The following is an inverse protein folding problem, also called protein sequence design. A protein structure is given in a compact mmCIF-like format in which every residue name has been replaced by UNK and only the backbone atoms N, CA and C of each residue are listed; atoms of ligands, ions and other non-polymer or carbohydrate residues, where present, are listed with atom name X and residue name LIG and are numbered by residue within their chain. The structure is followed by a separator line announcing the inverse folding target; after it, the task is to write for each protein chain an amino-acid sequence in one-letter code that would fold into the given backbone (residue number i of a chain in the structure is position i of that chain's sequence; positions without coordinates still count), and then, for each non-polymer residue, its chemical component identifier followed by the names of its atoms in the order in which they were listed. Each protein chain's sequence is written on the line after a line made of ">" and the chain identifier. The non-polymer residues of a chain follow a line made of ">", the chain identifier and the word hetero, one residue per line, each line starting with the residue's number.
data_IF_805519051852
#
_entry.id   IF_805519051852
#
_cell.length_a   1.000
_cell.length_b   1.000
_cell.length_c   1.000
_cell.angle_alpha   90.00
_cell.angle_beta   90.00
_cell.angle_gamma   90.00
#
_symmetry.space_group_name_H-M   'P 1'
#
loop_
_entity.id
_entity.type
_entity.pdbx_description
1 polymer ?
#
# COMPACT_ATOMS: atom_id res chain seq x y z
N UNK A 1 -2.86 60.60 -13.69
CA UNK A 1 -1.54 60.16 -13.30
C UNK A 1 -1.99 59.24 -12.00
N UNK A 2 -2.31 57.82 -12.09
CA UNK A 2 -2.46 57.21 -10.49
C UNK A 2 -0.77 56.82 -10.36
N UNK A 3 -0.40 56.82 -9.17
CA UNK A 3 0.91 55.89 -8.92
C UNK A 3 0.36 55.15 -7.44
N UNK A 4 0.93 54.09 -7.64
CA UNK A 4 0.51 53.06 -6.74
C UNK A 4 1.38 53.00 -6.21
N UNK A 5 2.33 53.39 -4.87
CA UNK A 5 3.55 52.88 -4.09
C UNK A 5 3.32 51.71 -3.63
N UNK A 6 4.33 50.79 -4.11
CA UNK A 6 4.76 49.02 -3.24
C UNK A 6 6.02 49.40 -2.43
N UNK A 7 5.70 49.56 -0.67
CA UNK A 7 6.55 49.35 0.08
C UNK A 7 7.37 47.82 0.14
N UNK A 8 8.85 47.70 -0.49
CA UNK A 8 9.65 46.78 -0.63
C UNK A 8 10.17 46.95 0.98
N UNK A 9 9.84 46.37 2.29
CA UNK A 9 11.30 46.12 3.36
C UNK A 9 11.42 45.46 3.15
N UNK A 10 13.16 45.05 3.11
CA UNK A 10 14.22 44.27 3.02
C UNK A 10 14.21 43.60 4.30
N UNK A 11 13.96 42.25 4.46
CA UNK A 11 14.30 41.96 5.80
C UNK A 11 15.36 40.45 5.52
N UNK A 12 16.01 40.88 5.75
CA UNK A 12 17.79 40.06 5.88
C UNK A 12 17.36 39.05 6.29
N UNK A 13 18.14 38.05 5.69
CA UNK A 13 18.20 36.80 5.28
C UNK A 13 19.14 36.08 7.05
N UNK A 14 18.42 36.20 7.67
CA UNK A 14 19.51 35.88 8.56
C UNK A 14 19.59 34.21 9.13
N UNK A 15 20.82 33.94 8.78
CA UNK A 15 21.01 32.71 8.89
C UNK A 15 20.70 31.64 9.87
N UNK A 16 19.99 31.38 10.75
CA UNK A 16 19.84 30.64 11.78
C UNK A 16 20.22 29.17 11.00
N UNK A 17 21.46 29.00 11.56
CA UNK A 17 22.26 27.98 11.70
C UNK A 17 22.23 27.48 13.14
N UNK A 18 20.85 26.45 13.10
CA UNK A 18 20.11 26.79 14.43
C UNK A 18 19.85 25.09 14.07
N UNK A 19 19.55 23.72 13.25
CA UNK A 19 18.63 23.12 13.08
C UNK A 19 19.17 21.61 12.66
N UNK A 20 20.44 21.63 13.13
CA UNK A 20 21.45 20.44 12.73
C UNK A 20 21.96 19.32 13.81
N UNK A 21 21.12 19.77 15.27
CA UNK A 21 21.66 18.80 15.90
C UNK A 21 20.48 18.26 17.09
N UNK A 22 19.99 17.37 16.63
CA UNK A 22 18.52 16.74 17.50
C UNK A 22 18.59 15.51 16.99
N UNK A 23 19.57 14.75 16.08
CA UNK A 23 20.00 13.30 15.30
C UNK A 23 20.89 12.82 16.18
N UNK A 24 20.83 12.86 17.70
CA UNK A 24 21.82 11.80 18.08
C UNK A 24 21.37 11.27 19.68
N UNK A 25 20.52 11.72 20.71
CA UNK A 25 19.92 10.89 21.53
C UNK A 25 18.24 10.50 21.78
N UNK A 26 17.54 9.82 21.51
CA UNK A 26 15.88 9.60 21.00
C UNK A 26 16.35 8.07 22.24
N UNK A 27 15.30 7.87 22.99
CA UNK A 27 14.92 7.05 24.05
C UNK A 27 14.70 5.51 23.46
N UNK A 28 14.80 4.37 24.14
CA UNK A 28 14.23 3.32 23.23
C UNK A 28 12.72 3.56 22.95
N UNK A 29 12.67 2.81 21.97
CA UNK A 29 10.97 2.55 21.53
C UNK A 29 10.46 1.13 21.78
N UNK A 30 9.94 1.55 23.14
CA UNK A 30 9.29 0.21 24.10
C UNK A 30 7.88 -0.19 23.32
N UNK A 31 7.92 0.35 21.99
CA UNK A 31 6.37 -0.57 21.22
C UNK A 31 6.42 -1.79 21.04
N UNK A 32 5.51 -3.15 21.54
CA UNK A 32 5.72 -4.21 21.46
C UNK A 32 5.57 -4.46 20.38
N UNK A 33 6.13 -5.56 19.97
CA UNK A 33 6.37 -6.29 18.73
C UNK A 33 4.77 -7.45 19.11
N UNK A 34 3.70 -7.22 18.27
CA UNK A 34 2.40 -8.22 18.48
C UNK A 34 2.26 -8.77 17.09
N UNK A 35 1.09 -9.93 17.22
CA UNK A 35 0.98 -10.84 16.38
C UNK A 35 -0.82 -10.26 16.60
N UNK A 36 -1.47 -9.62 15.51
CA UNK A 36 -3.10 -9.70 15.51
C UNK A 36 -3.82 -11.27 14.75
N UNK A 37 -4.44 -11.72 15.59
CA UNK A 37 -5.56 -12.46 14.80
C UNK A 37 -5.91 -11.83 13.73
N UNK A 38 -6.73 -12.81 12.48
CA UNK A 38 -7.30 -12.28 11.52
C UNK A 38 -8.94 -12.25 11.66
N UNK A 39 -9.45 -13.19 13.30
CA UNK A 39 -10.57 -12.46 13.35
C UNK A 39 -10.86 -11.59 14.18
N UNK A 40 -9.98 -11.14 15.20
CA UNK A 40 -9.31 -9.73 15.98
C UNK A 40 -9.68 -8.64 15.36
N UNK A 41 -8.79 -8.22 13.79
CA UNK A 41 -8.71 -7.61 13.02
C UNK A 41 -10.19 -7.51 12.29
N UNK A 42 -10.70 -8.71 11.53
CA UNK A 42 -12.24 -8.33 11.42
C UNK A 42 -13.29 -7.77 11.93
N UNK A 43 -13.51 -8.33 13.11
CA UNK A 43 -14.08 -7.42 14.44
C UNK A 43 -14.20 -6.04 14.10
N UNK A 44 -12.79 -5.08 14.11
CA UNK A 44 -12.70 -3.76 13.93
C UNK A 44 -12.85 -3.11 12.50
N UNK A 45 -12.96 -4.02 11.76
CA UNK A 45 -13.67 -2.99 10.02
C UNK A 45 -14.63 -2.69 10.21
N UNK A 46 -14.38 -1.07 9.56
CA UNK A 46 -15.99 -0.30 9.66
C UNK A 46 -16.55 -0.89 8.84
N UNK A 47 -18.08 -0.59 8.59
CA UNK A 47 -19.19 -1.07 8.52
C UNK A 47 -19.36 -0.62 6.21
N UNK A 48 -18.46 0.65 5.94
CA UNK A 48 -18.62 0.67 4.91
C UNK A 48 -17.07 1.72 4.87
N UNK A 49 -16.88 1.34 3.27
CA UNK A 49 -15.73 2.27 2.23
C UNK A 49 -15.67 2.57 1.09
N UNK A 50 -14.84 3.53 1.33
CA UNK A 50 -15.02 4.37 -0.56
C UNK A 50 -13.81 3.49 -0.67
N UNK A 51 -13.26 2.61 -1.65
CA UNK A 51 -12.42 2.32 -2.75
C UNK A 51 -12.08 2.85 -4.06
N UNK A 52 -10.77 3.09 -4.39
CA UNK A 52 -10.08 2.85 -5.86
C UNK A 52 -9.42 1.92 -6.29
N UNK A 53 -8.72 1.81 -7.46
CA UNK A 53 -7.78 1.30 -8.20
C UNK A 53 -6.41 1.96 -8.65
N UNK A 54 -5.57 1.18 -8.00
CA UNK A 54 -4.00 1.68 -9.07
C UNK A 54 -3.39 0.26 -10.14
N UNK A 55 -2.98 1.15 -10.80
CA UNK A 55 -2.52 0.47 -11.40
C UNK A 55 -0.63 -0.17 -11.66
N UNK A 56 -0.64 -1.27 -11.79
CA UNK A 56 0.40 -2.19 -11.65
C UNK A 56 0.73 -2.62 -12.94
N UNK A 57 1.84 -2.71 -13.76
CA UNK A 57 1.72 -2.77 -14.82
C UNK A 57 0.23 -2.87 -16.14
N UNK A 58 -0.21 -4.09 -16.64
CA UNK A 58 -1.94 -4.01 -16.91
C UNK A 58 -2.37 -4.30 -16.17
N UNK A 59 -2.57 -4.77 -14.85
CA UNK A 59 -3.13 -5.18 -13.76
C UNK A 59 -3.88 -3.86 -12.75
N UNK A 60 -5.12 -4.18 -12.31
CA UNK A 60 -5.90 -2.87 -11.40
C UNK A 60 -5.92 -3.69 -10.04
N UNK A 61 -5.37 -2.79 -8.94
CA UNK A 61 -5.09 -4.02 -7.29
C UNK A 61 -6.22 -2.48 -6.99
N UNK A 62 -7.47 -3.15 -6.37
CA UNK A 62 -8.22 -2.17 -5.90
C UNK A 62 -7.62 -1.98 -3.95
N UNK A 63 -7.92 -0.78 -3.75
CA UNK A 63 -7.55 -0.67 -2.54
C UNK A 63 -7.95 0.78 -1.65
N UNK A 64 -8.37 0.90 -0.61
CA UNK A 64 -9.01 1.27 0.18
C UNK A 64 -8.47 2.99 -0.35
N UNK A 65 -9.51 3.71 -0.61
CA UNK A 65 -8.99 5.32 -0.63
C UNK A 65 -8.72 6.15 0.98
N UNK A 66 -7.66 7.13 0.81
CA UNK A 66 -6.65 7.78 1.78
C UNK A 66 -8.09 8.66 2.47
N UNK A 67 -8.39 9.38 1.62
CA UNK A 67 -9.31 10.37 2.22
C UNK A 67 -10.73 9.40 3.05
N UNK A 68 -10.81 8.43 2.57
CA UNK A 68 -11.68 7.44 3.28
C UNK A 68 -11.76 6.74 4.74
N UNK A 69 -10.37 6.24 4.70
CA UNK A 69 -9.23 5.97 5.72
C UNK A 69 -9.02 7.44 7.19
N UNK A 70 -8.98 8.86 6.67
CA UNK A 70 -9.16 9.88 7.20
C UNK A 70 -10.18 10.56 7.74
N UNK A 71 -11.35 10.18 6.68
CA UNK A 71 -12.67 10.28 7.25
C UNK A 71 -12.78 10.07 8.52
N UNK A 72 -13.00 8.22 8.57
CA UNK A 72 -13.46 7.57 9.43
C UNK A 72 -12.22 7.83 11.01
N UNK A 73 -10.86 8.35 10.31
CA UNK A 73 -10.08 8.53 11.98
C UNK A 73 -10.91 9.65 12.33
N UNK A 74 -11.06 11.13 11.71
CA UNK A 74 -11.63 11.74 12.18
C UNK A 74 -13.22 11.74 12.60
N UNK A 75 -13.98 10.58 12.80
CA UNK A 75 -15.20 10.37 12.99
C UNK A 75 -14.98 9.56 14.36
N UNK A 76 -13.99 8.89 14.50
CA UNK A 76 -13.79 8.20 15.53
C UNK A 76 -13.19 8.80 16.71
N UNK A 77 -12.84 10.10 16.74
CA UNK A 77 -12.11 11.27 17.35
C UNK A 77 -13.46 11.77 17.61
N UNK A 78 -14.16 12.44 17.31
CA UNK A 78 -15.24 13.16 17.19
C UNK A 78 -16.67 12.42 18.63
N UNK A 79 -16.12 11.05 18.94
CA UNK A 79 -17.18 10.10 19.31
C UNK A 79 -16.80 10.24 21.28
N UNK A 80 -14.74 10.14 21.18
CA UNK A 80 -14.30 9.46 22.16
C UNK A 80 -14.31 10.75 23.47
N UNK A 81 -15.24 11.18 24.10
CA UNK A 81 -15.28 12.19 25.06
C UNK A 81 -13.56 11.34 26.25
N UNK A 82 -13.19 9.99 25.92
CA UNK A 82 -12.30 9.86 27.25
C UNK A 82 -10.88 9.32 26.52
N UNK A 83 -9.50 10.01 27.00
CA UNK A 83 -8.59 9.57 26.81
C UNK A 83 -7.77 8.37 27.40
N UNK A 84 -8.13 7.20 26.20
CA UNK A 84 -7.37 5.52 26.30
C UNK A 84 -6.13 6.11 25.64
N UNK A 85 -5.58 4.85 25.93
CA UNK A 85 -4.34 4.79 25.19
C UNK A 85 -4.41 4.55 23.80
N UNK A 86 -5.40 4.34 23.27
CA UNK A 86 -5.94 3.68 21.98
C UNK A 86 -6.15 4.73 21.60
N UNK A 87 -7.03 5.82 22.16
CA UNK A 87 -7.29 7.28 21.73
C UNK A 87 -6.09 8.47 21.34
N UNK A 88 -4.91 8.00 22.07
CA UNK A 88 -3.58 8.36 21.44
C UNK A 88 -3.33 8.01 20.80
N UNK A 89 -3.26 7.12 20.38
CA UNK A 89 -2.67 5.89 18.97
C UNK A 89 -3.68 6.38 17.67
N UNK A 90 -4.70 6.91 17.80
CA UNK A 90 -5.87 7.41 16.88
C UNK A 90 -5.55 8.20 16.94
N UNK A 91 -5.37 9.84 18.13
CA UNK A 91 -4.90 10.84 17.06
C UNK A 91 -3.69 11.05 16.99
N UNK A 92 -2.59 10.19 17.18
CA UNK A 92 -1.43 10.59 16.54
C UNK A 92 -1.85 10.00 15.08
N UNK A 93 -2.50 8.83 14.75
CA UNK A 93 -2.85 8.01 13.34
C UNK A 93 -3.45 9.39 12.87
N UNK A 94 -4.63 10.17 12.95
CA UNK A 94 -5.29 11.74 12.34
C UNK A 94 -4.41 12.82 12.50
N UNK A 95 -3.59 13.18 13.48
CA UNK A 95 -2.82 14.23 13.03
C UNK A 95 -1.44 13.93 11.88
N UNK A 96 -1.42 12.58 11.99
CA UNK A 96 -0.68 11.95 10.84
C UNK A 96 -0.86 12.20 9.34
N UNK A 97 -2.03 11.17 9.26
CA UNK A 97 -3.10 11.37 8.05
C UNK A 97 -3.44 13.39 7.56
N UNK A 98 -3.99 13.89 8.62
CA UNK A 98 -3.98 15.56 7.57
C UNK A 98 -2.66 15.85 7.45
N UNK A 99 -1.48 15.84 7.72
CA UNK A 99 -0.17 16.31 6.98
C UNK A 99 0.22 16.15 5.70
N UNK A 100 0.96 16.77 5.14
CA UNK A 100 1.76 16.84 3.76
C UNK A 100 2.79 16.04 3.89
N UNK A 101 3.55 15.69 4.84
CA UNK A 101 4.35 14.84 4.60
C UNK A 101 4.31 13.65 5.15
N UNK A 102 4.28 12.53 4.65
CA UNK A 102 3.92 10.92 5.01
C UNK A 102 4.93 10.23 5.84
N UNK A 103 5.81 10.89 6.57
CA UNK A 103 6.94 10.06 7.61
C UNK A 103 7.28 11.31 8.45
N UNK A 104 7.15 10.33 10.01
CA UNK A 104 7.52 11.02 11.00
C UNK A 104 8.48 9.78 12.15
N UNK A 105 9.62 10.02 11.71
CA UNK A 105 10.26 8.58 12.96
C UNK A 105 10.25 7.84 13.66
N UNK A 106 10.28 7.28 14.07
CA UNK A 106 9.69 6.37 15.35
C UNK A 106 8.41 6.57 15.66
N UNK A 107 7.65 7.69 15.55
CA UNK A 107 6.28 8.21 15.65
C UNK A 107 5.56 7.70 15.09
N UNK A 108 5.55 7.45 13.69
CA UNK A 108 4.52 7.02 12.55
C UNK A 108 5.03 6.50 11.29
N UNK A 109 6.23 6.03 11.17
CA UNK A 109 6.59 5.46 9.51
C UNK A 109 5.64 5.11 8.12
N UNK A 110 4.81 5.83 8.41
CA UNK A 110 3.86 5.76 7.00
C UNK A 110 2.98 4.54 7.22
N UNK A 111 3.33 4.37 5.50
CA UNK A 111 1.70 2.81 5.23
C UNK A 111 0.66 3.01 5.00
N UNK A 112 0.08 4.23 4.96
CA UNK A 112 -1.79 4.82 4.39
C UNK A 112 -1.83 4.92 3.21
N UNK A 113 -0.45 5.60 2.32
CA UNK A 113 -0.29 5.97 0.94
C UNK A 113 0.65 4.89 0.45
N UNK A 114 0.32 4.52 -1.03
CA UNK A 114 0.93 3.98 -2.04
C UNK A 114 2.23 4.30 -1.95
N UNK A 115 3.38 4.10 -2.26
CA UNK A 115 4.65 4.75 -2.22
C UNK A 115 5.00 3.76 -3.55
N UNK A 116 5.55 4.51 -4.45
CA UNK A 116 6.12 4.23 -6.09
C UNK A 116 6.92 3.02 -6.13
N UNK A 117 7.84 2.43 -5.25
CA UNK A 117 8.28 1.75 -5.44
C UNK A 117 7.50 0.15 -5.14
N UNK A 118 6.50 0.38 -4.68
CA UNK A 118 5.83 -0.64 -3.90
C UNK A 118 4.60 -0.98 -5.00
N UNK A 119 4.91 -0.06 -6.52
CA UNK A 119 4.21 -0.55 -7.71
C UNK A 119 5.06 -1.33 -8.47
N UNK A 120 6.09 -1.02 -8.18
CA UNK A 120 7.37 -1.25 -9.22
C UNK A 120 8.06 -2.39 -8.75
N UNK A 121 7.98 -2.48 -7.25
CA UNK A 121 8.05 -4.39 -6.70
C UNK A 121 6.29 -5.28 -6.97
N UNK A 122 5.42 -4.70 -6.82
CA UNK A 122 4.28 -5.48 -7.29
C UNK A 122 4.54 -5.98 -8.80
N UNK A 123 4.72 -5.03 -9.70
CA UNK A 123 4.86 -5.18 -10.94
C UNK A 123 6.13 -6.54 -11.35
N UNK A 124 6.90 -5.99 -10.47
CA UNK A 124 8.10 -7.19 -10.99
C UNK A 124 7.72 -8.53 -10.38
N UNK A 125 6.88 -8.63 -9.13
CA UNK A 125 6.48 -9.91 -8.41
C UNK A 125 5.72 -10.69 -8.98
N UNK A 126 4.21 -10.15 -9.99
CA UNK A 126 2.92 -10.32 -10.33
C UNK A 126 3.22 -11.96 -10.45
N UNK A 127 3.65 -11.74 -11.45
CA UNK A 127 4.14 -13.53 -11.74
C UNK A 127 4.79 -14.44 -11.33
N UNK A 128 5.09 -14.46 -9.82
CA UNK A 128 5.56 -15.21 -9.10
C UNK A 128 4.51 -16.60 -8.42
N UNK A 129 5.22 -17.60 -8.85
CA UNK A 129 4.41 -18.81 -8.36
C UNK A 129 5.15 -18.95 -7.11
N UNK A 130 3.54 -18.70 -6.04
CA UNK A 130 3.69 -19.13 -4.66
C UNK A 130 2.87 -19.93 -3.89
N UNK A 131 1.83 -20.53 -4.40
CA UNK A 131 1.24 -22.01 -4.14
C UNK A 131 1.94 -22.28 -3.32
N UNK A 132 1.09 -22.83 -2.04
CA UNK A 132 2.25 -23.42 -0.94
C UNK A 132 3.30 -23.00 -0.28
N UNK A 133 3.76 -21.74 -0.67
CA UNK A 133 4.84 -21.23 -0.06
C UNK A 133 4.13 -20.27 1.12
N UNK A 134 5.56 -19.40 1.32
CA UNK A 134 5.54 -18.40 2.52
C UNK A 134 6.23 -17.22 2.35
N UNK A 135 5.23 -16.19 2.22
CA UNK A 135 5.38 -15.11 1.51
C UNK A 135 5.44 -13.89 2.81
N UNK A 136 6.35 -13.19 2.74
CA UNK A 136 6.84 -11.99 3.87
C UNK A 136 6.47 -10.62 3.10
N UNK A 137 6.04 -9.55 3.68
CA UNK A 137 5.91 -8.40 3.37
C UNK A 137 6.49 -7.58 4.19
N UNK A 138 7.36 -6.91 4.16
CA UNK A 138 8.09 -5.80 5.82
C UNK A 138 7.73 -4.65 5.76
N UNK A 139 7.00 -3.70 6.48
CA UNK A 139 6.52 -2.51 6.27
C UNK A 139 5.48 -2.16 5.16
N UNK A 140 4.45 -3.06 5.50
CA UNK A 140 3.99 -3.92 4.15
C UNK A 140 2.83 -2.64 3.48
N UNK A 141 2.16 -1.51 5.04
CA UNK A 141 1.18 -0.51 4.23
C UNK A 141 0.19 -0.83 3.79
N UNK A 142 -0.07 -0.09 2.48
CA UNK A 142 -0.89 -0.67 1.42
C UNK A 142 -0.88 -2.17 1.07
N UNK A 143 -0.13 -2.97 1.37
CA UNK A 143 0.40 -4.07 0.77
C UNK A 143 0.24 -4.48 -0.77
N UNK A 144 0.66 -3.77 -1.38
CA UNK A 144 0.42 -3.74 -2.86
C UNK A 144 0.91 -5.12 -3.89
N UNK A 145 2.11 -5.18 -3.14
CA UNK A 145 3.08 -6.39 -3.80
C UNK A 145 2.64 -7.57 -3.35
N UNK A 146 2.17 -7.69 -2.15
CA UNK A 146 1.60 -9.37 -1.56
C UNK A 146 -0.01 -9.14 -2.34
N UNK A 147 -0.10 -7.94 -2.53
CA UNK A 147 -1.85 -8.39 -3.41
C UNK A 147 -1.84 -8.30 -4.49
N UNK A 148 -0.89 -8.04 -5.30
CA UNK A 148 -0.60 -8.42 -6.90
C UNK A 148 -1.01 -10.07 -6.89
N UNK A 149 0.03 -10.81 -5.91
CA UNK A 149 0.24 -12.24 -6.64
C UNK A 149 -0.77 -12.39 -5.32
N UNK A 150 -1.69 -12.24 -4.46
CA UNK A 150 -2.86 -12.43 -3.94
C UNK A 150 -4.01 -12.78 -5.19
N UNK A 151 -4.10 -11.40 -5.72
CA UNK A 151 -4.96 -11.53 -6.87
C UNK A 151 -5.20 -12.68 -7.82
N UNK A 152 -3.92 -12.91 -8.68
CA UNK A 152 -3.64 -13.85 -9.20
C UNK A 152 -3.75 -15.67 -8.55
N UNK A 153 -3.49 -15.49 -7.46
CA UNK A 153 -3.90 -16.98 -6.58
C UNK A 153 -5.41 -16.86 -6.09
N UNK A 154 -6.43 -16.04 -6.57
CA UNK A 154 -7.56 -16.14 -5.96
C UNK A 154 -8.30 -15.64 -7.43
N UNK A 155 -7.68 -15.33 -8.98
CA UNK A 155 -8.40 -15.80 -9.84
C UNK A 155 -7.86 -17.41 -10.76
N UNK A 156 -7.04 -18.11 -10.22
CA UNK A 156 -7.48 -18.80 -10.29
C UNK A 156 -8.24 -20.38 -9.59
N UNK A 157 -7.92 -20.99 -10.36
CA UNK A 157 -9.17 -22.51 -9.60
C UNK A 157 -8.80 -22.42 -8.25
N UNK A 158 -10.08 -23.25 -7.87
CA UNK A 158 -9.49 -24.01 -6.22
C UNK A 158 -8.68 -24.85 -6.60
N UNK A 159 -7.64 -25.23 -5.59
CA UNK A 159 -6.51 -26.20 -5.52
C UNK A 159 -7.02 -27.59 -5.60
N UNK A 160 -7.62 -28.46 -6.69
CA UNK A 160 -7.54 -29.88 -6.46
C UNK A 160 -7.56 -30.93 -5.45
N UNK A 161 -5.79 -30.48 -5.01
CA UNK A 161 -5.23 -31.03 -4.17
C UNK A 161 -5.24 -30.78 -2.89
N UNK A 162 -5.32 -31.86 -1.85
CA UNK A 162 -5.06 -31.49 -0.38
C UNK A 162 -3.28 -30.64 0.01
N UNK A 163 -3.01 -29.80 -0.76
CA UNK A 163 -1.56 -29.41 -0.71
C UNK A 163 -1.54 -28.49 0.58
N UNK A 164 -0.42 -27.74 0.79
CA UNK A 164 0.05 -26.98 2.00
C UNK A 164 -0.53 -25.65 1.84
N UNK A 165 -0.68 -25.00 2.75
CA UNK A 165 -1.48 -23.61 2.68
C UNK A 165 -0.11 -22.65 2.23
N UNK A 166 -0.46 -21.32 0.99
CA UNK A 166 0.01 -20.87 0.75
C UNK A 166 -0.29 -19.65 1.58
N UNK A 167 1.23 -19.21 2.50
CA UNK A 167 1.37 -18.31 3.97
C UNK A 167 1.61 -16.91 3.15
N UNK A 168 0.57 -15.65 3.33
CA UNK A 168 0.83 -14.39 3.69
C UNK A 168 0.87 -13.47 4.92
N UNK A 169 2.68 -13.08 5.52
CA UNK A 169 2.76 -12.48 6.82
C UNK A 169 2.86 -11.13 6.09
N UNK A 170 2.07 -10.51 6.55
CA UNK A 170 2.10 -8.75 6.47
C UNK A 170 2.46 -8.21 7.82
N UNK A 171 3.45 -7.57 8.05
CA UNK A 171 4.39 -6.79 8.82
C UNK A 171 4.18 -5.34 8.65
N UNK A 172 3.59 -4.53 9.73
CA UNK A 172 3.65 -3.10 9.47
C UNK A 172 4.33 -2.44 10.81
N UNK A 173 4.70 -1.35 11.09
CA UNK A 173 5.68 -0.65 11.95
C UNK A 173 4.19 -0.62 13.25
N UNK A 174 2.56 -0.22 12.74
CA UNK A 174 1.67 0.02 13.12
C UNK A 174 0.33 -0.72 12.91
N UNK A 175 -0.23 -0.46 14.02
CA UNK A 175 -0.79 -1.73 14.64
C UNK A 175 -2.90 -1.09 13.59
N UNK A 176 -2.70 0.26 13.63
CA UNK A 176 -3.87 0.97 12.71
C UNK A 176 -3.51 0.96 11.22
N UNK A 177 -2.52 1.10 10.89
CA UNK A 177 -2.09 0.72 9.23
C UNK A 177 -2.51 -1.01 9.13
N UNK A 178 -2.43 -1.72 9.73
CA UNK A 178 -2.90 -3.12 9.61
C UNK A 178 -4.69 -3.10 9.43
N UNK A 179 -5.46 -2.35 10.54
CA UNK A 179 -6.39 -2.34 10.86
C UNK A 179 -7.28 -1.53 9.24
N UNK A 180 -6.91 -0.71 9.20
CA UNK A 180 -7.45 0.56 8.70
C UNK A 180 -7.48 0.45 7.10
N UNK A 181 -6.24 -0.10 6.72
CA UNK A 181 -5.21 0.06 4.83
C UNK A 181 -5.23 -1.68 5.06
N UNK A 182 -4.55 -2.14 5.38
CA UNK A 182 -4.31 -3.13 4.82
C UNK A 182 -5.13 -4.31 4.73
N UNK A 183 -5.69 -4.68 5.81
CA UNK A 183 -6.70 -6.22 5.34
C UNK A 183 -8.01 -5.37 5.19
N UNK A 184 -8.46 -4.14 4.81
CA UNK A 184 -9.44 -3.82 3.74
C UNK A 184 -9.05 -3.88 2.60
N UNK A 185 -7.90 -3.49 2.24
CA UNK A 185 -7.50 -4.13 0.65
C UNK A 185 -7.36 -5.49 0.72
N UNK A 186 -6.84 -6.80 1.52
CA UNK A 186 -6.76 -7.38 1.20
C UNK A 186 -8.17 -8.05 0.83
N UNK A 187 -9.20 -7.63 1.14
CA UNK A 187 -10.84 -7.57 1.23
C UNK A 187 -11.24 -7.55 -0.36
N UNK A 188 -10.91 -6.47 -0.18
CA UNK A 188 -11.01 -5.82 -1.91
C UNK A 188 -10.56 -6.47 -3.28
N UNK A 189 -9.34 -7.10 -2.54
CA UNK A 189 -8.62 -8.02 -3.61
C UNK A 189 -9.89 -9.23 -3.90
N UNK A 190 -9.87 -9.98 -2.83
CA UNK A 190 -10.84 -10.76 -2.87
C UNK A 190 -12.00 -10.10 -3.56
N UNK A 191 -12.63 -9.85 -3.43
CA UNK A 191 -14.18 -9.36 -3.81
C UNK A 191 -13.67 -8.79 -4.94
N UNK A 192 -13.01 -8.73 -5.42
CA UNK A 192 -12.83 -8.40 -7.15
C UNK A 192 -12.17 -9.12 -7.84
N UNK A 193 -11.76 -10.36 -7.31
CA UNK A 193 -11.08 -11.89 -8.12
C UNK A 193 -12.44 -12.69 -8.16
N UNK A 194 -11.96 -13.49 -9.01
CA UNK A 194 -12.91 -14.73 -9.22
C UNK A 194 -13.24 -15.34 -8.31
N UNK A 195 -12.77 -15.47 -6.91
CA UNK A 195 -12.79 -16.03 -5.69
C UNK A 195 -13.96 -15.41 -5.21
N UNK A 196 -13.99 -14.33 -5.28
CA UNK A 196 -15.00 -13.09 -5.04
C UNK A 196 -16.35 -13.03 -5.64
N UNK A 197 -16.71 -13.50 -7.25
CA UNK A 197 -17.51 -13.52 -7.75
C UNK A 197 -19.21 -13.83 -7.59
N UNK A 198 -18.55 -15.10 -6.71
CA UNK A 198 -20.30 -16.00 -6.15
C UNK A 198 -20.73 -14.85 -5.30
N UNK A 199 -19.72 -13.99 -4.21
CA UNK A 199 -20.10 -12.85 -3.37
C UNK A 199 -20.92 -11.79 -4.34
N UNK A 200 -20.63 -11.37 -4.93
CA UNK A 200 -20.58 -10.25 -5.98
C UNK A 200 -21.75 -10.08 -6.09
N UNK A 201 -22.30 -11.75 -7.22
CA UNK A 201 -23.60 -12.00 -7.83
C UNK A 201 -24.63 -12.10 -7.17
N UNK A 202 -24.83 -11.88 -5.47
CA UNK A 202 -25.72 -11.86 -4.68
C UNK A 202 -25.92 -10.61 -3.90
N UNK A 203 -25.43 -9.29 -4.41
CA UNK A 203 -25.49 -7.78 -3.86
C UNK A 203 -25.82 -6.99 -5.32
N UNK A 204 -26.40 -6.15 -5.09
CA UNK A 204 -26.94 -5.45 -6.18
C UNK A 204 -25.71 -4.53 -6.62
N UNK A 205 -25.54 -4.40 -7.69
CA UNK A 205 -24.54 -3.75 -8.74
C UNK A 205 -24.44 -1.83 -7.89
N UNK A 206 -23.43 -1.29 -7.85
CA UNK A 206 -23.26 0.06 -7.51
C UNK A 206 -24.51 0.79 -8.21
N UNK A 207 -25.03 1.77 -7.33
CA UNK A 207 -25.78 2.94 -7.59
C UNK A 207 -24.87 3.71 -8.89
N UNK A 208 -25.48 4.64 -9.69
CA UNK A 208 -24.40 5.55 -10.26
C UNK A 208 -24.88 6.53 -9.82
N UNK A 209 -23.15 6.71 -9.30
CA UNK A 209 -22.65 7.86 -8.58
C UNK A 209 -23.16 9.34 -9.50
N UNK A 210 -23.96 10.25 -9.27
CA UNK A 210 -24.48 11.28 -10.15
C UNK A 210 -23.26 12.23 -10.91
N UNK A 211 -23.08 11.79 -12.28
CA UNK A 211 -22.27 12.61 -12.95
C UNK A 211 -22.09 13.53 -12.40
N UNK A 212 -20.62 13.70 -12.14
CA UNK A 212 -19.99 14.95 -11.80
C UNK A 212 -19.94 15.77 -12.93
N UNK A 213 -21.26 16.50 -13.00
CA UNK A 213 -21.81 17.87 -14.00
C UNK A 213 -21.40 18.75 -13.49
N UNK A 214 -19.64 19.00 -13.18
CA UNK A 214 -19.05 20.18 -12.84
C UNK A 214 -17.94 20.24 -13.51
N UNK A 215 -17.80 19.85 -14.87
CA UNK A 215 -16.91 20.83 -15.78
C UNK A 215 -17.24 22.55 -15.61
N UNK A 216 -16.73 22.97 -14.63
CA UNK A 216 -16.45 24.23 -14.76
C UNK A 216 -16.27 24.86 -15.55
N UNK A 217 -17.56 25.91 -16.43
CA UNK A 217 -16.94 26.50 -17.72
C UNK A 217 -15.24 27.12 -17.37
N UNK A 218 -14.79 26.43 -18.48
CA UNK A 218 -13.29 27.39 -18.92
C UNK A 218 -13.86 28.86 -19.54
N UNK A 219 -14.05 30.05 -18.42
CA UNK A 219 -14.24 31.36 -18.60
C UNK A 219 -13.23 31.94 -19.76
N UNK A 220 -12.79 31.21 -20.76
CA UNK A 220 -11.68 31.76 -21.49
C UNK A 220 -12.23 31.33 -22.74
N UNK A 221 -13.27 32.31 -23.81
CA UNK A 221 -13.80 32.20 -24.80
C UNK A 221 -15.07 32.29 -24.89
N UNK A 222 -15.58 33.86 -24.64
CA UNK A 222 -16.82 34.16 -24.79
C UNK A 222 -16.51 34.62 -26.10
N UNK A 223 -16.87 34.10 -27.73
CA UNK A 223 -17.74 34.98 -28.50
C UNK A 223 -18.53 34.47 -29.41
N UNK A 224 -19.78 35.04 -29.30
CA UNK A 224 -20.90 34.69 -30.10
C UNK A 224 -20.57 35.00 -31.77
N UNK A 225 -20.62 33.63 -32.64
CA UNK A 225 -21.17 34.04 -33.67
C UNK A 225 -21.04 32.75 -34.80
N UNK A 226 -22.39 32.01 -34.97
CA UNK A 226 -22.24 31.19 -36.67
C UNK A 226 -22.31 29.67 -36.50
N UNK A 227 -23.32 28.95 -36.64
CA UNK A 227 -23.79 27.80 -37.19
C UNK A 227 -23.91 27.92 -38.68
N UNK A 228 -23.46 27.51 -39.66
CA UNK A 228 -24.25 25.88 -39.73
C UNK A 228 -23.22 24.67 -40.82
N UNK A 229 -23.67 23.97 -40.67
CA UNK A 229 -23.98 22.73 -41.64
C UNK A 229 -22.99 21.30 -41.67
N UNK A 230 -23.65 20.04 -41.99
CA UNK A 230 -23.40 18.80 -41.91
C UNK A 230 -22.05 18.16 -42.96
N UNK A 231 -21.08 17.43 -42.84
CA UNK A 231 -20.80 16.41 -43.79
C UNK A 231 -20.73 15.02 -42.97
N UNK A 232 -21.66 14.18 -43.13
CA UNK A 232 -21.61 12.67 -43.37
C UNK A 232 -20.47 11.97 -43.88
N UNK A 233 -19.74 11.36 -43.02
CA UNK A 233 -19.09 10.07 -43.79
C UNK A 233 -18.25 9.00 -42.82
N UNK A 234 -18.61 8.11 -42.44
CA UNK A 234 -18.17 7.73 -40.92
C UNK A 234 -18.51 6.22 -41.82
N UNK A 235 -16.95 5.70 -41.91
CA UNK A 235 -16.71 4.39 -42.66
C UNK A 235 -16.54 3.47 -41.88
N UNK A 236 -17.65 2.63 -41.85
CA UNK A 236 -17.68 1.13 -41.24
C UNK A 236 -16.64 0.05 -40.59
N UNK A 237 -15.99 0.20 -39.67
CA UNK A 237 -15.26 -0.61 -38.50
C UNK A 237 -16.13 -1.98 -38.33
N UNK A 238 -15.56 -3.12 -38.74
CA UNK A 238 -16.47 -4.39 -38.60
C UNK A 238 -17.46 -4.66 -37.11
N UNK A 239 -18.29 -4.54 -36.66
CA UNK A 239 -18.72 -4.58 -35.70
C UNK A 239 -18.73 -6.26 -34.90
N UNK A 240 -17.64 -6.91 -33.90
CA UNK A 240 -17.63 -7.18 -33.03
C UNK A 240 -18.93 -7.59 -32.19
N UNK A 241 -19.62 -8.97 -31.84
CA UNK A 241 -20.92 -8.47 -31.37
C UNK A 241 -20.87 -8.34 -30.00
N UNK A 242 -21.67 -7.25 -29.64
CA UNK A 242 -21.29 -6.49 -27.96
C UNK A 242 -21.41 -7.64 -26.99
N UNK A 243 -20.24 -8.65 -26.52
CA UNK A 243 -20.12 -8.36 -25.17
C UNK A 243 -21.58 -7.70 -24.17
N UNK A 244 -22.38 -7.74 -23.84
CA UNK A 244 -23.13 -7.94 -22.94
C UNK A 244 -22.93 -7.15 -21.73
N UNK A 245 -22.42 -5.84 -21.64
CA UNK A 245 -21.61 -4.77 -20.73
C UNK A 245 -22.79 -4.77 -19.91
N UNK A 246 -22.91 -4.96 -19.10
CA UNK A 246 -23.97 -4.37 -17.81
C UNK A 246 -23.19 -3.12 -17.41
N UNK A 247 -23.66 -2.12 -17.58
CA UNK A 247 -22.98 -0.73 -17.38
C UNK A 247 -23.15 -0.69 -15.68
N UNK A 248 -23.84 -1.28 -14.96
CA UNK A 248 -23.52 -1.38 -13.40
C UNK A 248 -22.89 -2.06 -12.96
N UNK A 249 -22.66 -3.82 -13.48
CA UNK A 249 -21.57 -4.07 -12.96
C UNK A 249 -20.37 -3.63 -11.99
N UNK A 250 -20.06 -3.86 -11.06
CA UNK A 250 -18.82 -4.14 -10.10
C UNK A 250 -17.48 -4.21 -11.14
N UNK A 251 -16.84 -3.03 -11.51
CA UNK A 251 -15.74 -2.72 -12.25
C UNK A 251 -14.72 -2.78 -11.31
N UNK A 252 -13.86 -3.11 -11.19
CA UNK A 252 -12.00 -2.64 -10.60
C UNK A 252 -11.65 -1.67 -10.91
N UNK A 253 -11.94 -1.13 -12.47
CA UNK A 253 -11.35 0.09 -12.41
C UNK A 253 -12.06 1.22 -12.02
N UNK A 254 -13.57 1.07 -11.41
CA UNK A 254 -14.27 2.49 -11.29
C UNK A 254 -14.57 2.58 -9.60
N UNK A 255 -14.34 3.82 -9.03
CA UNK A 255 -13.86 4.30 -7.92
C UNK A 255 -15.59 3.92 -6.95
N UNK A 256 -15.79 3.39 -6.16
CA UNK A 256 -16.83 3.05 -5.52
C UNK A 256 -16.60 2.90 -3.95
N UNK A 257 -18.01 2.59 -3.33
CA UNK A 257 -18.13 2.35 -1.75
C UNK A 257 -18.44 0.65 -1.83
N UNK A 258 -18.35 0.16 -0.74
CA UNK A 258 -18.33 -1.30 -0.58
C UNK A 258 -18.72 -1.27 1.08
N UNK A 259 -19.55 -2.06 1.72
CA UNK A 259 -20.20 -2.28 3.10
C UNK A 259 -19.97 -3.79 3.27
N UNK A 260 -19.04 -3.48 4.13
CA UNK A 260 -18.50 -4.68 4.95
C UNK A 260 -19.39 -5.30 5.87
N UNK A 261 -20.82 -5.84 5.47
CA UNK A 261 -21.45 -6.61 6.01
C UNK A 261 -21.03 -8.06 6.48
N UNK A 262 -21.97 -8.31 7.63
CA UNK A 262 -21.11 -9.93 8.24
C UNK A 262 -21.21 -10.79 7.23
N UNK A 263 -22.20 -10.79 6.23
CA UNK A 263 -21.90 -11.77 5.20
C UNK A 263 -21.11 -12.36 4.12
N UNK A 264 -20.56 -10.26 3.83
CA UNK A 264 -19.16 -10.17 3.02
C UNK A 264 -18.13 -11.04 4.01
N UNK A 265 -17.94 -10.69 5.44
CA UNK A 265 -16.87 -10.96 6.22
C UNK A 265 -17.00 -12.92 5.96
N UNK A 266 -18.11 -13.26 6.41
CA UNK A 266 -18.30 -14.80 6.68
C UNK A 266 -17.22 -15.61 4.87
N UNK A 267 -18.12 -14.99 3.64
CA UNK A 267 -18.04 -15.47 2.61
C UNK A 267 -16.33 -15.30 1.86
N UNK A 268 -15.70 -14.03 2.54
CA UNK A 268 -14.30 -13.78 2.71
C UNK A 268 -13.92 -15.08 3.36
N UNK A 269 -13.87 -15.06 4.24
CA UNK A 269 -13.04 -16.08 5.17
C UNK A 269 -13.38 -17.61 4.77
N UNK A 270 -14.71 -18.19 4.02
CA UNK A 270 -14.55 -19.39 3.50
C UNK A 270 -14.07 -19.52 2.25
N UNK A 271 -14.11 -18.26 1.25
CA UNK A 271 -13.15 -18.42 0.36
C UNK A 271 -11.65 -18.29 0.74
N UNK A 272 -10.75 -17.93 1.31
CA UNK A 272 -9.63 -17.93 2.34
C UNK A 272 -9.08 -19.61 2.70
N UNK A 273 -10.41 -19.96 3.27
CA UNK A 273 -10.11 -21.71 3.40
C UNK A 273 -10.39 -22.24 2.27
N UNK A 274 -11.15 -21.89 0.97
CA UNK A 274 -10.93 -22.85 0.23
C UNK A 274 -9.96 -23.03 -1.01
N UNK A 275 -9.14 -21.85 -1.05
CA UNK A 275 -8.26 -21.45 -1.61
C UNK A 275 -6.75 -22.04 -0.78
N UNK A 276 -7.17 -22.41 -0.10
CA UNK A 276 -6.01 -22.75 1.32
C UNK A 276 -5.01 -21.43 1.17
N UNK A 277 -5.34 -20.33 1.99
CA UNK A 277 -4.29 -19.29 1.73
C UNK A 277 -4.83 -18.98 3.00
N UNK A 278 -3.63 -18.39 4.24
CA UNK A 278 -3.49 -18.32 5.36
C UNK A 278 -2.68 -16.94 5.52
N UNK A 279 -3.60 -16.02 6.40
CA UNK A 279 -3.20 -14.54 6.57
C UNK A 279 -2.80 -14.23 8.14
N UNK A 280 -1.32 -13.70 8.29
CA UNK A 280 -0.82 -13.33 9.08
C UNK A 280 -0.27 -12.21 9.78
N UNK A 281 -0.92 -11.43 10.22
CA UNK A 281 -0.88 -9.96 10.52
C UNK A 281 0.20 -9.52 11.66
N UNK A 282 1.19 -8.56 11.67
CA UNK A 282 2.03 -8.73 12.88
C UNK A 282 2.79 -6.88 12.74
N UNK A 283 2.56 -6.36 13.78
CA UNK A 283 2.64 -4.74 13.97
C UNK A 283 3.70 -4.89 15.36
N UNK A 284 4.42 -3.67 14.52
CA UNK A 284 5.69 -2.98 15.83
C UNK A 284 7.20 -3.11 15.23
N UNK A 285 8.05 -3.28 16.31
CA UNK A 285 9.62 -2.44 15.92
C UNK A 285 9.93 -3.95 15.20
N UNK A 286 11.13 -3.87 14.06
CA UNK A 286 11.42 -5.22 13.44
C UNK A 286 12.60 -5.85 14.41
N UNK A 287 13.05 -5.44 15.30
CA UNK A 287 13.57 -6.04 16.40
C UNK A 287 13.27 -6.97 17.19
N UNK A 288 11.49 -6.86 17.27
CA UNK A 288 10.54 -7.97 17.87
C UNK A 288 10.12 -8.95 17.19
N UNK A 289 10.74 -8.89 15.75
CA UNK A 289 9.95 -9.95 14.74
C UNK A 289 11.15 -11.24 14.89
N UNK A 290 10.67 -12.55 15.07
CA UNK A 290 12.27 -13.23 14.95
C UNK A 290 11.42 -15.06 14.54
N UNK A 291 11.32 -14.69 12.87
CA UNK A 291 10.63 -15.51 12.48
C UNK A 291 11.18 -17.24 12.51
N UNK A 292 10.36 -18.06 12.63
CA UNK A 292 10.59 -19.16 13.09
C UNK A 292 11.09 -20.24 11.92
N UNK A 293 11.22 -20.09 11.07
CA UNK A 293 11.19 -20.70 9.26
C UNK A 293 11.25 -19.58 8.41
N UNK A 294 12.28 -19.85 7.76
CA UNK A 294 12.60 -19.15 6.53
C UNK A 294 11.56 -18.65 5.86
N UNK A 295 11.33 -17.81 4.63
CA UNK A 295 9.90 -17.62 3.83
C UNK A 295 10.97 -18.10 2.69
N UNK A 296 9.96 -18.40 1.61
CA UNK A 296 10.44 -18.41 0.09
C UNK A 296 10.02 -17.00 -0.11
N UNK A 297 9.78 -16.26 -0.06
CA UNK A 297 9.48 -14.93 -0.89
C UNK A 297 9.10 -13.64 0.14
N UNK A 298 10.47 -13.35 0.23
CA UNK A 298 10.52 -12.19 1.17
C UNK A 298 10.21 -10.53 0.59
N UNK A 299 9.90 -9.67 0.90
CA UNK A 299 9.79 -8.15 0.36
C UNK A 299 9.50 -7.03 0.82
N UNK A 300 9.78 -6.38 0.84
CA UNK A 300 9.85 -4.84 1.47
C UNK A 300 10.28 -3.83 0.57
N UNK A 301 9.56 -2.79 0.51
CA UNK A 301 9.07 -1.28 -0.36
C UNK A 301 9.44 0.07 0.34
N UNK A 302 10.23 1.16 -0.09
CA UNK A 302 10.14 2.06 0.53
C UNK A 302 10.61 1.85 2.32
N UNK A 303 11.41 0.61 2.61
CA UNK A 303 11.84 0.61 4.01
C UNK A 303 13.51 0.97 4.60
N UNK A 304 14.06 1.67 3.33
CA UNK A 304 15.36 1.63 4.19
C UNK A 304 15.44 3.46 4.19
N UNK A 305 14.60 3.96 4.32
CA UNK A 305 14.83 5.77 3.76
C UNK A 305 14.86 6.18 5.03
N UNK A 306 15.54 5.52 6.47
CA UNK A 306 15.98 5.95 7.65
C UNK A 306 16.85 5.10 8.05
N UNK A 307 18.38 5.65 7.96
CA UNK A 307 19.34 4.40 8.44
C UNK A 307 19.53 4.15 9.73
N UNK A 308 18.79 4.72 10.81
CA UNK A 308 18.91 4.28 11.89
C UNK A 308 17.92 2.73 12.37
N UNK A 309 17.26 2.94 11.28
CA UNK A 309 16.27 1.71 11.76
C UNK A 309 17.17 0.28 10.68
N UNK A 310 17.84 0.45 9.44
CA UNK A 310 18.58 -0.38 8.67
C UNK A 310 18.97 -1.51 9.36
N UNK A 311 19.86 -1.34 10.35
CA UNK A 311 20.26 -2.47 11.01
C UNK A 311 19.33 -3.45 11.54
N UNK A 312 18.49 -3.51 11.78
CA UNK A 312 17.10 -3.99 12.70
C UNK A 312 16.41 -4.65 11.16
N UNK A 313 16.05 -4.07 10.42
CA UNK A 313 16.01 -4.50 8.58
C UNK A 313 16.62 -5.59 8.38
N UNK A 314 18.11 -5.04 8.24
CA UNK A 314 19.50 -6.44 7.69
C UNK A 314 19.18 -7.70 8.31
N UNK A 315 19.25 -7.14 9.59
CA UNK A 315 19.31 -8.70 10.62
C UNK A 315 17.96 -9.87 10.38
N UNK A 316 16.40 -9.20 10.27
CA UNK A 316 15.00 -9.80 9.72
C UNK A 316 15.53 -9.85 8.18
N UNK A 317 16.07 -9.44 7.35
CA UNK A 317 16.11 -10.13 6.27
C UNK A 317 17.20 -11.46 6.07
N UNK A 318 17.72 -11.17 6.96
CA UNK A 318 18.76 -12.10 7.14
C UNK A 318 17.93 -13.89 7.40
N UNK A 319 17.55 -13.28 8.63
CA UNK A 319 17.18 -14.52 9.67
C UNK A 319 15.44 -14.70 8.56
N UNK A 320 14.61 -13.69 7.66
CA UNK A 320 13.61 -14.09 6.95
C UNK A 320 14.05 -15.25 5.66
N UNK A 321 15.37 -14.95 5.17
CA UNK A 321 15.63 -15.53 3.96
C UNK A 321 16.21 -16.87 4.13
N UNK A 322 15.76 -17.88 3.56
CA UNK A 322 16.01 -19.00 3.43
C UNK A 322 17.36 -18.95 2.47
N UNK A 323 17.91 -20.33 2.83
CA UNK A 323 19.15 -20.53 1.51
C UNK A 323 18.46 -20.78 0.04
N UNK A 324 17.26 -20.99 -0.51
CA UNK A 324 16.47 -20.91 -1.45
C UNK A 324 15.70 -19.90 -1.54
N UNK A 325 15.13 -19.13 -0.51
CA UNK A 325 14.25 -18.02 -0.67
C UNK A 325 14.56 -17.06 -1.68
N UNK A 326 13.56 -15.72 -1.85
CA UNK A 326 13.67 -14.81 -2.99
C UNK A 326 13.51 -13.52 -1.84
N UNK A 327 14.71 -12.77 -1.64
CA UNK A 327 14.56 -11.20 -0.91
C UNK A 327 14.40 -10.26 -2.20
N UNK A 328 13.83 -9.48 -2.15
CA UNK A 328 13.83 -8.13 -2.57
C UNK A 328 13.31 -6.94 -1.81
N UNK A 329 14.08 -6.06 -2.01
CA UNK A 329 14.37 -4.73 -1.32
C UNK A 329 13.61 -4.07 -2.18
N UNK A 330 12.75 -3.33 -2.19
CA UNK A 330 12.32 -2.09 -3.68
C UNK A 330 12.85 -0.65 -3.21
N UNK A 331 13.44 0.11 -3.10
CA UNK A 331 13.63 1.67 -2.82
C UNK A 331 14.09 2.66 -3.70
N UNK A 332 13.94 4.06 -3.29
CA UNK A 332 14.43 5.25 -3.91
C UNK A 332 15.99 4.94 -3.69
N UNK A 333 16.81 4.82 -4.49
CA UNK A 333 18.48 5.52 -4.55
C UNK A 333 18.98 6.52 -3.74
N UNK A 334 18.39 7.41 -3.70
CA UNK A 334 18.38 8.76 -2.54
C UNK A 334 17.20 8.99 -1.60
N UNK A 335 17.30 8.98 -0.87
CA UNK A 335 15.99 9.82 0.14
C UNK A 335 16.46 11.06 0.71
N UNK A 336 16.12 12.19 -0.25
CA UNK A 336 16.39 13.00 0.73
C UNK A 336 16.12 14.12 1.75
N UNK A 337 16.63 14.69 2.88
CA UNK A 337 16.26 14.94 4.25
C UNK A 337 16.50 13.76 5.44
N UNK A 338 16.17 12.95 4.77
CA UNK A 338 16.11 11.81 5.88
C UNK A 338 17.90 10.90 6.06
N UNK A 339 18.14 10.96 4.56
CA UNK A 339 19.36 10.56 4.71
C UNK A 339 19.81 8.80 4.23
N UNK A 340 18.72 8.31 3.92
CA UNK A 340 19.01 6.84 4.23
C UNK A 340 18.72 6.60 2.11
N UNK A 341 19.29 5.27 1.61
CA UNK A 341 18.80 5.08 0.41
C UNK A 341 19.89 4.26 0.07
N UNK A 342 20.05 3.65 -1.25
CA UNK A 342 20.49 2.16 -1.63
C UNK A 342 21.87 2.10 -0.84
N UNK A 343 23.16 3.39 -1.11
CA UNK A 343 23.96 2.87 -0.60
C UNK A 343 24.86 2.89 1.13
N UNK A 344 23.46 3.16 1.75
CA UNK A 344 23.82 3.26 2.98
C UNK A 344 23.66 1.69 3.77
N UNK A 345 22.33 1.62 3.09
CA UNK A 345 21.81 0.45 3.10
C UNK A 345 22.76 -0.96 2.80
N UNK A 346 23.38 -0.94 1.53
CA UNK A 346 24.22 -1.52 0.81
C UNK A 346 25.53 -1.87 1.76
N UNK A 347 25.86 -0.88 2.31
CA UNK A 347 27.17 -0.53 3.62
C UNK A 347 26.44 -1.69 4.48
N UNK A 348 25.49 -1.39 5.35
CA UNK A 348 25.00 -2.63 6.60
C UNK A 348 24.79 -3.49 6.01
N UNK A 349 24.28 -4.13 4.89
CA UNK A 349 24.00 -5.69 4.17
C UNK A 349 25.56 -6.51 4.64
N UNK A 350 26.68 -5.59 3.51
CA UNK A 350 27.68 -6.52 3.57
C UNK A 350 28.51 -6.28 4.89
N UNK A 351 28.44 -5.70 5.89
CA UNK A 351 29.29 -5.71 6.94
C UNK A 351 28.36 -6.86 7.92
N UNK A 352 26.43 -7.07 7.31
CA UNK A 352 26.42 -8.29 7.64
C UNK A 352 26.30 -10.24 7.14
N UNK A 353 27.56 -9.50 6.24
CA UNK A 353 27.70 -10.80 5.35
C UNK A 353 26.46 -10.95 4.43
N UNK A 354 25.83 -9.87 3.68
CA UNK A 354 24.78 -10.30 2.77
C UNK A 354 25.58 -9.01 1.03
N UNK A 355 24.94 -9.31 0.60
CA UNK A 355 25.13 -9.08 -0.68
C UNK A 355 23.71 -8.45 -1.55
N UNK A 356 24.02 -7.22 -2.38
CA UNK A 356 22.55 -6.89 -3.65
C UNK A 356 22.65 -7.06 -4.48
N UNK A 357 21.99 -7.57 -5.39
CA UNK A 357 21.89 -7.44 -6.99
C UNK A 357 20.85 -7.03 -7.57
N UNK A 358 21.27 -5.36 -8.40
CA UNK A 358 20.34 -4.43 -8.95
C UNK A 358 19.28 -5.62 -9.99
N UNK A 359 18.18 -5.92 -10.09
CA UNK A 359 17.29 -6.77 -10.80
C UNK A 359 16.00 -5.80 -11.66
N UNK A 360 16.28 -4.67 -11.32
CA UNK A 360 15.00 -3.63 -12.07
C UNK A 360 15.48 -2.27 -11.54
N UNK A 361 15.56 -1.57 -12.31
CA UNK A 361 15.82 0.00 -11.98
C UNK A 361 14.81 0.73 -12.77
N UNK A 362 14.63 1.91 -12.43
CA UNK A 362 14.34 3.21 -13.22
C UNK A 362 14.49 4.40 -12.77
N UNK A 363 14.90 5.44 -13.68
CA UNK A 363 15.99 6.90 -13.61
C UNK A 363 15.50 7.67 -14.33
N UNK A 364 14.20 7.49 -14.23
CA UNK A 364 13.37 8.90 -14.69
C UNK A 364 13.07 9.33 -13.56
N UNK A 365 13.50 11.09 -13.13
CA UNK A 365 12.89 11.23 -12.18
C UNK A 365 13.73 10.87 -10.46
N UNK A 366 13.23 10.62 -9.59
CA UNK A 366 14.03 9.96 -8.53
C UNK A 366 14.23 8.58 -8.93
N UNK A 367 15.81 8.03 -9.00
CA UNK A 367 15.71 7.05 -9.28
C UNK A 367 15.13 5.71 -8.60
N UNK A 368 14.93 4.72 -8.52
CA UNK A 368 14.04 3.80 -8.33
C UNK A 368 14.99 2.36 -8.28
N UNK A 369 14.95 1.62 -7.48
CA UNK A 369 15.82 0.19 -8.34
C UNK A 369 14.92 -1.04 -7.35
N UNK A 370 14.53 -2.01 -7.90
CA UNK A 370 14.64 -3.31 -6.97
C UNK A 370 16.20 -4.39 -6.65
N UNK A 371 16.49 -4.49 -5.78
CA UNK A 371 17.68 -5.12 -5.06
C UNK A 371 17.07 -6.75 -4.88
N UNK A 372 18.00 -8.25 -5.33
CA UNK A 372 17.85 -8.92 -5.20
C UNK A 372 18.76 -9.74 -3.74
N UNK A 373 18.18 -9.76 -2.46
CA UNK A 373 19.31 -9.60 -1.45
C UNK A 373 19.58 -11.10 -1.50
N UNK A 374 20.76 -11.59 -1.35
CA UNK A 374 21.94 -12.62 -1.17
C UNK A 374 22.84 -13.23 0.14
N UNK A 375 22.56 -14.07 0.95
CA UNK A 375 23.16 -14.23 2.31
C UNK A 375 24.67 -15.30 1.71
N UNK A 376 25.96 -15.29 1.62
CA UNK A 376 26.80 -16.20 1.51
C UNK A 376 26.26 -17.55 1.96
N UNK A 377 26.22 -18.79 1.92
CA UNK A 377 26.23 -20.05 2.45
C UNK A 377 27.17 -20.33 3.40
N UNK A 378 26.21 -20.38 4.68
CA UNK A 378 27.03 -20.77 5.91
C UNK A 378 27.69 -21.57 5.73
N UNK A 379 29.18 -21.66 6.03
CA UNK A 379 29.74 -23.38 6.69
C UNK A 379 29.24 -23.46 7.78
N UNK A 380 27.69 -23.83 8.32
CA UNK A 380 27.73 -24.13 9.85
C UNK A 380 28.32 -25.35 10.01
#
# INVERSE_FOLDING_TARGET
>A
MFKFDFDVEDDSVDQTQAETQEASNSAPDDRPFKEHSLEELIQTLPDDISYSSVQVGTHHIPRRDLFDVRLQLMASEAQNDNPTDKAKEEQATIEFASRPSDLVPRVYEGGMKTWECSLDLAGYVHDEDVRGKRVLELGCGTAIPSLAILQKLLNEDVPNVQGDYTVFHLQDYNSSVLEFVTLPNVILVWFFSKAGEAYRATIPPPSPKPESKTKLPDVSNITLESVPEEDEDESEVPEQPPVAHDPHAFKITDPGDLAFTPSLRSAFLDSLAAHHIELRFFSGPWDGFNPSTPYDLVLTSETIYQPTSVPSLVRLLRDASGSSGKCLVAAKMVYFGVGGGIREFEQVLEKDGGSSKCVWEQREGVGRSILQITYGLRND
#
